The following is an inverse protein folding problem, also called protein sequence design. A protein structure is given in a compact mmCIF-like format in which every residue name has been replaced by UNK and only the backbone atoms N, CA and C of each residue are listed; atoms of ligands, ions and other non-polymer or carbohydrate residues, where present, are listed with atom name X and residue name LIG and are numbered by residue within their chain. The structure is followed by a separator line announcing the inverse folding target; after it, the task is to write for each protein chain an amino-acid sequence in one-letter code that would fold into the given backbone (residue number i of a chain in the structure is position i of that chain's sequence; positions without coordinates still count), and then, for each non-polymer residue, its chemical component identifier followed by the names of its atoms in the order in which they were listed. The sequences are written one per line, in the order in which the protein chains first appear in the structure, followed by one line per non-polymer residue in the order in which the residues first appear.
data_IF_748464788553
#
_entry.id   IF_748464788553
#
_cell.length_a   1.000
_cell.length_b   1.000
_cell.length_c   1.000
_cell.angle_alpha   90.00
_cell.angle_beta   90.00
_cell.angle_gamma   90.00
#
_symmetry.space_group_name_H-M   'P 1'
#
loop_
_entity.id
_entity.type
_entity.pdbx_description
1 polymer ?
#
# COMPACT_ATOMS: atom_id res chain seq x y z
N UNK A 1 42.75 -0.82 9.97
CA UNK A 1 41.82 -1.30 8.98
C UNK A 1 40.98 -1.85 9.87
N UNK A 2 41.23 -3.37 10.56
CA UNK A 2 40.33 -4.03 10.59
C UNK A 2 39.05 -3.78 11.07
N UNK A 3 39.75 -2.61 12.91
CA UNK A 3 38.56 -1.85 13.55
C UNK A 3 37.40 -0.97 13.24
N UNK A 4 38.26 -0.17 11.82
CA UNK A 4 37.07 0.33 10.70
C UNK A 4 36.02 0.03 10.21
N UNK A 5 36.33 -1.41 9.69
CA UNK A 5 35.48 -2.21 8.85
C UNK A 5 34.25 -2.81 9.93
N UNK A 6 34.91 -3.25 10.78
CA UNK A 6 33.91 -3.76 11.91
C UNK A 6 33.10 -2.63 12.25
N UNK A 7 33.31 -1.50 12.94
CA UNK A 7 32.36 -0.70 12.99
C UNK A 7 31.37 0.46 12.05
N UNK A 8 31.69 0.12 10.51
CA UNK A 8 31.37 0.20 9.67
C UNK A 8 30.21 -1.00 9.65
N UNK A 9 30.22 -2.05 9.22
CA UNK A 9 29.50 -3.20 9.26
C UNK A 9 28.30 -3.04 10.29
N UNK A 10 28.96 -2.78 11.66
CA UNK A 10 27.85 -2.77 12.80
C UNK A 10 27.05 -1.51 12.60
N UNK A 11 27.18 -0.33 11.44
CA UNK A 11 26.15 0.70 11.80
C UNK A 11 25.57 0.61 10.50
N UNK A 12 25.73 -0.18 9.74
CA UNK A 12 25.19 -0.58 8.29
C UNK A 12 24.11 -1.43 9.09
N UNK A 13 24.26 -2.57 10.01
CA UNK A 13 23.62 -3.37 10.70
C UNK A 13 22.34 -2.62 11.15
N UNK A 14 22.69 -1.93 11.94
CA UNK A 14 21.63 -0.88 13.20
C UNK A 14 20.45 0.08 12.08
N UNK A 15 21.47 0.77 10.87
CA UNK A 15 20.40 1.38 9.95
C UNK A 15 19.16 0.52 9.39
N UNK A 16 19.80 -1.41 9.18
CA UNK A 16 18.67 -1.87 8.26
C UNK A 16 17.66 -2.33 9.62
N UNK A 17 17.85 -2.25 10.62
CA UNK A 17 17.01 -2.49 11.76
C UNK A 17 16.30 -1.61 11.71
N UNK A 18 16.37 -0.35 11.35
CA UNK A 18 15.33 0.62 11.70
C UNK A 18 14.77 1.20 10.70
N UNK A 19 15.06 -0.02 9.42
CA UNK A 19 14.19 0.75 8.02
C UNK A 19 12.96 -0.56 7.86
N UNK A 20 12.38 -0.96 9.03
CA UNK A 20 11.52 -2.11 9.04
C UNK A 20 10.06 -1.40 9.63
N UNK A 21 9.70 -0.46 8.52
CA UNK A 21 8.20 0.38 9.00
C UNK A 21 7.08 -0.92 7.93
N UNK A 22 6.41 -1.46 8.23
CA UNK A 22 5.32 -1.90 7.72
C UNK A 22 3.87 -1.22 7.78
N UNK A 23 3.38 -0.91 7.13
CA UNK A 23 1.69 -0.16 7.47
C UNK A 23 0.89 -1.33 7.80
N UNK A 24 0.20 -0.48 9.03
CA UNK A 24 -0.96 -2.02 9.45
C UNK A 24 -2.31 -1.84 8.17
N UNK A 25 -2.62 -2.70 8.18
CA UNK A 25 -3.70 -3.52 7.50
C UNK A 25 -4.27 -2.12 7.94
N UNK A 26 -4.50 -1.72 6.79
CA UNK A 26 -5.85 -0.40 6.73
C UNK A 26 -7.21 -1.07 7.30
N UNK A 27 -8.38 -1.59 8.03
CA UNK A 27 -8.88 -1.94 8.42
C UNK A 27 -10.45 -1.79 7.59
N UNK A 28 -10.46 -2.52 6.51
CA UNK A 28 -11.19 -2.39 5.55
C UNK A 28 -12.88 -2.36 6.14
N UNK A 29 -12.84 -1.11 6.11
CA UNK A 29 -14.52 -0.24 6.77
C UNK A 29 -14.54 -0.71 5.13
N UNK A 30 -15.63 -1.76 4.65
CA UNK A 30 -16.88 -1.37 3.42
C UNK A 30 -17.46 -0.37 3.67
N UNK A 31 -17.23 0.65 3.36
CA UNK A 31 -18.19 1.63 2.46
C UNK A 31 -19.24 0.80 2.23
N UNK A 32 -20.84 1.31 2.33
CA UNK A 32 -21.74 0.69 1.32
C UNK A 32 -21.68 1.59 0.15
N UNK A 33 -21.37 0.58 -0.77
CA UNK A 33 -21.24 1.37 -1.89
C UNK A 33 -22.78 1.27 -2.65
N UNK A 34 -23.72 0.02 -2.60
CA UNK A 34 -24.72 -0.17 -3.41
C UNK A 34 -25.90 0.86 -2.96
N UNK A 35 -25.61 1.96 -2.91
CA UNK A 35 -26.90 2.86 -2.41
C UNK A 35 -26.36 4.12 -3.48
N UNK A 36 -24.53 4.25 -3.58
CA UNK A 36 -24.01 5.39 -4.02
C UNK A 36 -24.01 5.46 -5.58
N UNK A 37 -24.48 7.01 -6.34
CA UNK A 37 -24.01 6.50 -7.93
C UNK A 37 -22.54 6.99 -7.99
N UNK A 38 -21.78 6.22 -9.26
CA UNK A 38 -20.69 6.39 -9.67
C UNK A 38 -20.34 5.48 -10.32
N UNK A 39 -19.04 5.43 -10.55
CA UNK A 39 -18.28 4.17 -11.29
C UNK A 39 -17.24 3.68 -10.87
N UNK A 40 -17.36 2.40 -11.11
CA UNK A 40 -16.23 1.39 -10.99
C UNK A 40 -14.87 1.29 -12.04
N UNK A 41 -13.84 1.44 -11.48
CA UNK A 41 -12.75 2.00 -12.23
C UNK A 41 -11.46 0.36 -11.73
N UNK A 42 -11.39 -0.65 -12.63
CA UNK A 42 -10.23 -1.57 -13.21
C UNK A 42 -9.38 -0.90 -13.48
N UNK A 43 -7.98 -1.66 -12.63
CA UNK A 43 -6.82 -1.31 -12.99
C UNK A 43 -6.15 -3.07 -12.80
N UNK A 44 -5.62 -3.19 -14.16
CA UNK A 44 -4.91 -5.14 -14.42
C UNK A 44 -3.59 -4.85 -13.44
N UNK A 45 -3.08 -3.80 -12.85
CA UNK A 45 -1.55 -3.52 -12.64
C UNK A 45 -0.90 -4.48 -13.42
N UNK A 46 0.44 -4.54 -13.33
CA UNK A 46 1.53 -5.31 -13.61
C UNK A 46 1.49 -6.33 -13.78
N UNK A 47 2.07 -7.19 -15.32
CA UNK A 47 2.07 -8.65 -15.76
C UNK A 47 2.92 -8.91 -14.72
N UNK A 48 2.40 -10.26 -14.31
CA UNK A 48 3.00 -11.24 -12.88
C UNK A 48 3.26 -10.60 -11.73
N UNK A 49 2.79 -9.30 -11.48
CA UNK A 49 2.75 -8.57 -10.04
C UNK A 49 1.67 -8.85 -8.82
N UNK A 50 0.76 -9.34 -9.11
CA UNK A 50 -0.23 -9.92 -8.46
C UNK A 50 -1.00 -8.49 -8.26
N UNK A 51 -0.80 -6.97 -8.64
CA UNK A 51 -1.08 -5.67 -7.82
C UNK A 51 -2.33 -4.92 -8.91
N UNK A 52 -3.01 -6.17 -9.56
CA UNK A 52 -4.41 -5.45 -9.89
C UNK A 52 -5.15 -4.69 -8.52
N UNK A 53 -6.18 -4.07 -9.06
CA UNK A 53 -7.14 -2.90 -7.88
C UNK A 53 -8.12 -3.12 -8.45
N UNK A 54 -9.74 -2.57 -7.97
CA UNK A 54 -10.97 -1.99 -7.88
C UNK A 54 -10.93 -0.80 -7.58
N UNK A 55 -10.86 0.28 -7.46
CA UNK A 55 -11.60 1.85 -7.54
C UNK A 55 -12.91 1.85 -7.38
N UNK A 56 -13.50 2.72 -6.88
CA UNK A 56 -14.68 3.62 -7.29
C UNK A 56 -14.95 4.98 -6.96
N UNK A 57 -15.53 5.15 -8.01
CA UNK A 57 -15.37 6.73 -7.75
C UNK A 57 -16.61 7.52 -7.58
N UNK A 58 -17.17 7.97 -6.47
CA UNK A 58 -18.36 8.62 -6.12
C UNK A 58 -18.77 9.73 -6.34
N UNK A 59 -19.69 9.94 -7.33
CA UNK A 59 -19.91 11.38 -8.15
C UNK A 59 -20.80 12.07 -7.04
N UNK A 60 -21.29 11.85 -6.31
CA UNK A 60 -21.44 12.79 -5.10
C UNK A 60 -21.00 13.41 -4.00
N UNK A 61 -20.03 12.60 -3.80
CA UNK A 61 -19.28 12.82 -2.88
C UNK A 61 -17.87 13.70 -3.62
N UNK A 62 -17.64 13.28 -4.74
CA UNK A 62 -16.36 13.51 -5.61
C UNK A 62 -15.28 12.64 -4.85
N UNK A 63 -15.55 11.33 -4.12
CA UNK A 63 -14.38 10.98 -3.74
C UNK A 63 -14.14 9.54 -4.24
N UNK A 64 -12.37 9.01 -4.00
CA UNK A 64 -12.62 7.82 -4.93
C UNK A 64 -12.38 7.07 -3.60
N UNK A 65 -12.72 5.45 -3.60
CA UNK A 65 -12.10 4.90 -2.81
C UNK A 65 -11.40 3.75 -3.50
N UNK A 66 -10.63 3.20 -3.17
CA UNK A 66 -9.53 2.41 -3.50
C UNK A 66 -9.75 0.97 -3.04
N UNK A 67 -8.78 0.21 -3.67
CA UNK A 67 -8.92 -1.37 -3.51
C UNK A 67 -10.18 -1.88 -2.59
N UNK A 68 -11.52 -1.64 -3.43
CA UNK A 68 -12.73 -2.12 -2.98
C UNK A 68 -12.91 -3.62 -2.72
N UNK A 69 -12.42 -4.13 -3.36
CA UNK A 69 -12.29 -5.75 -3.48
C UNK A 69 -11.15 -6.09 -3.28
N UNK A 70 -10.96 -7.25 -2.51
CA UNK A 70 -9.43 -7.91 -2.31
C UNK A 70 -10.12 -9.37 -2.87
#
# INVERSE_FOLDING_TARGET
MEKLIRNITGLIAMVFILMSCEKEPVETVYEELGNRNGVFISCEGNFMYGNASLSFYDEDEKKVFNQVFY
#
